data_IF_016136070328
#
_entry.id   IF_016136070328
#
_cell.length_a   1.000
_cell.length_b   1.000
_cell.length_c   1.000
_cell.angle_alpha   90.00
_cell.angle_beta   90.00
_cell.angle_gamma   90.00
#
_symmetry.space_group_name_H-M   'P 1'
#
loop_
_entity.id
_entity.type
_entity.pdbx_description
1 polymer ?
#
# COMPACT_ATOMS: atom_id res chain seq x y z
N UNK A 1 -20.16 -10.13 -2.63
CA UNK A 1 -18.64 -9.48 -2.62
C UNK A 1 -18.13 -8.44 -2.37
N UNK A 2 -17.65 -8.01 -1.32
CA UNK A 2 -17.93 -6.45 -0.73
C UNK A 2 -16.76 -5.59 -1.24
N UNK A 3 -17.75 -4.97 -2.28
CA UNK A 3 -16.81 -3.45 -2.64
C UNK A 3 -16.45 -2.86 -1.47
N UNK A 4 -16.46 -2.76 -0.39
CA UNK A 4 -16.30 -2.39 1.08
C UNK A 4 -14.51 -2.29 0.77
N UNK A 5 -13.87 -3.77 0.64
CA UNK A 5 -12.69 -3.97 0.78
C UNK A 5 -11.79 -2.62 -0.34
N UNK A 6 -12.49 -1.95 -1.62
CA UNK A 6 -11.76 -1.47 -2.12
C UNK A 6 -12.51 0.58 -2.06
N UNK A 7 -13.07 0.57 -1.47
CA UNK A 7 -13.55 1.50 -1.11
C UNK A 7 -12.48 1.60 0.82
N UNK A 8 -12.14 0.64 1.52
CA UNK A 8 -11.55 0.82 2.74
C UNK A 8 -10.08 1.00 2.27
N UNK A 9 -9.64 0.75 1.02
CA UNK A 9 -8.34 0.66 0.42
C UNK A 9 -8.20 2.00 0.39
N UNK A 10 -9.34 2.83 -0.30
CA UNK A 10 -9.38 4.54 -0.95
C UNK A 10 -9.11 4.97 0.13
N UNK A 11 -9.92 4.85 1.71
CA UNK A 11 -9.87 6.10 2.53
C UNK A 11 -8.78 5.79 3.65
N UNK A 12 -8.13 4.25 3.57
CA UNK A 12 -6.74 4.24 4.44
C UNK A 12 -5.77 5.02 4.08
N UNK A 13 -5.62 4.77 2.48
CA UNK A 13 -4.84 5.49 1.65
C UNK A 13 -4.73 7.43 2.22
N UNK A 14 -5.90 7.98 1.59
CA UNK A 14 -6.59 9.69 2.10
C UNK A 14 -6.14 9.71 3.40
N UNK A 15 -6.62 8.65 4.13
CA UNK A 15 -6.16 9.18 6.26
C UNK A 15 -4.46 9.11 6.02
N UNK A 16 -3.78 8.20 5.52
CA UNK A 16 -1.96 8.21 5.24
C UNK A 16 -1.74 9.45 4.55
N UNK A 17 -2.19 10.06 3.45
CA UNK A 17 -1.99 11.22 2.82
C UNK A 17 -1.81 12.20 4.31
N UNK A 18 -3.39 12.67 4.59
CA UNK A 18 -3.80 13.23 5.03
C UNK A 18 -2.72 13.74 6.67
N UNK A 19 -2.09 12.23 6.74
CA UNK A 19 -1.62 12.62 8.14
C UNK A 19 -0.13 12.67 7.78
N UNK A 20 0.71 12.54 6.57
CA UNK A 20 2.04 13.12 6.02
C UNK A 20 2.08 14.30 5.66
N UNK A 21 1.05 14.73 5.26
CA UNK A 21 1.10 16.27 4.78
C UNK A 21 0.84 17.01 5.91
N UNK A 22 -0.07 16.61 6.96
CA UNK A 22 0.22 17.04 8.85
C UNK A 22 1.47 17.61 9.06
N UNK A 23 1.95 15.90 9.54
CA UNK A 23 3.08 15.85 9.96
C UNK A 23 4.47 16.90 8.47
N UNK A 24 3.98 17.11 7.50
CA UNK A 24 5.27 17.78 6.89
C UNK A 24 5.95 19.30 7.12
N UNK A 25 4.97 19.52 7.79
CA UNK A 25 5.56 20.76 9.17
C UNK A 25 6.82 20.11 9.58
N UNK A 26 6.69 19.46 10.13
CA UNK A 26 7.84 19.18 11.00
C UNK A 26 9.09 18.75 10.44
N UNK A 27 9.97 18.85 10.09
CA UNK A 27 11.52 18.07 9.55
C UNK A 27 11.92 17.22 10.58
N UNK A 28 11.41 17.05 11.33
CA UNK A 28 11.82 15.95 12.45
C UNK A 28 11.16 14.80 12.79
N UNK A 29 9.87 14.79 11.96
CA UNK A 29 8.72 13.84 11.80
C UNK A 29 9.58 12.71 11.11
N UNK A 30 9.17 11.33 11.96
CA UNK A 30 10.28 10.14 11.99
C UNK A 30 9.14 9.38 12.70
N UNK A 31 8.78 8.26 11.52
CA UNK A 31 8.83 6.92 12.32
C UNK A 31 9.64 5.25 12.51
N UNK A 32 10.14 5.54 13.60
CA UNK A 32 11.55 4.50 13.85
C UNK A 32 12.42 5.39 13.05
N UNK A 33 13.05 4.59 11.96
CA UNK A 33 13.93 5.00 10.87
C UNK A 33 13.81 5.82 9.70
N UNK A 34 12.82 6.00 9.74
CA UNK A 34 12.22 6.44 8.40
C UNK A 34 11.46 7.79 8.57
N UNK A 35 12.12 8.97 7.60
CA UNK A 35 11.25 9.99 7.28
C UNK A 35 10.32 10.19 6.92
N UNK A 36 9.21 10.92 6.35
CA UNK A 36 8.15 11.35 5.89
C UNK A 36 7.78 10.62 4.53
N UNK A 37 8.77 11.37 3.66
CA UNK A 37 9.48 11.06 2.77
C UNK A 37 9.36 9.02 2.33
N UNK A 38 10.88 9.27 3.06
CA UNK A 38 10.78 7.64 2.69
C UNK A 38 9.60 6.46 3.06
N UNK A 39 8.45 7.15 3.93
CA UNK A 39 7.06 6.34 4.00
C UNK A 39 6.44 6.65 2.33
N UNK A 40 6.46 7.44 2.50
CA UNK A 40 5.26 7.96 1.08
C UNK A 40 6.24 7.00 -0.32
N UNK A 41 7.48 7.12 -0.28
CA UNK A 41 7.92 6.17 -1.30
C UNK A 41 8.14 4.74 -1.15
N UNK A 42 8.34 4.30 -0.46
CA UNK A 42 7.78 2.79 0.47
C UNK A 42 6.57 2.56 -0.09
N UNK A 43 5.32 3.14 0.57
CA UNK A 43 4.18 2.99 -0.01
C UNK A 43 3.71 2.92 -1.71
N UNK A 44 4.36 3.75 -2.21
CA UNK A 44 4.42 3.70 -3.71
C UNK A 44 5.14 2.62 -4.17
N UNK A 45 6.51 2.62 -3.89
CA UNK A 45 7.17 1.19 -4.37
C UNK A 45 6.17 -0.30 -4.06
N UNK A 46 6.06 -0.42 -2.55
CA UNK A 46 4.97 -1.39 -2.41
C UNK A 46 3.87 -2.02 -3.21
N UNK A 47 3.17 -0.53 -3.70
CA UNK A 47 2.31 -0.75 -4.64
C UNK A 47 2.38 -1.12 -5.44
N UNK A 48 3.35 -0.68 -6.42
CA UNK A 48 3.87 -0.67 -7.93
C UNK A 48 4.58 -2.08 -7.76
N UNK A 49 5.44 -2.14 -7.37
CA UNK A 49 6.34 -3.60 -7.41
C UNK A 49 5.84 -4.81 -6.77
N UNK A 50 4.78 -4.35 -5.64
CA UNK A 50 4.63 -5.68 -5.13
C UNK A 50 2.66 -5.80 -5.53
N UNK A 51 1.93 -5.04 -5.20
CA UNK A 51 0.84 -5.18 -5.23
C UNK A 51 0.37 -5.21 -6.50
N UNK A 52 0.44 -4.85 -7.50
CA UNK A 52 -0.40 -4.41 -8.94
C UNK A 52 0.69 -5.96 -9.73
N UNK A 53 1.87 -6.04 -9.62
CA UNK A 53 2.05 -7.72 -10.34
C UNK A 53 1.57 -8.69 -9.50
N UNK A 54 1.58 -9.03 -8.64
CA UNK A 54 0.75 -9.85 -7.61
C UNK A 54 -0.45 -10.71 -7.96
N UNK A 55 -1.21 -9.39 -8.17
CA UNK A 55 -2.70 -9.48 -7.96
C UNK A 55 -3.19 -9.78 -9.49
N UNK A 56 -2.22 -9.25 -10.96
CA UNK A 56 -2.68 -9.71 -11.83
C UNK A 56 -1.69 -11.10 -12.37
N UNK A 57 -0.94 -11.27 -11.88
CA UNK A 57 -0.44 -12.76 -11.85
C UNK A 57 -1.58 -13.91 -11.40
N UNK A 58 -2.26 -13.56 -10.06
CA UNK A 58 -3.54 -14.45 -9.59
C UNK A 58 -4.40 -14.28 -10.44
N UNK A 59 -5.13 -13.49 -10.99
CA UNK A 59 -6.24 -12.67 -11.77
C UNK A 59 -6.08 -13.52 -12.66
N UNK A 60 -4.68 -13.75 -13.52
CA UNK A 60 -4.48 -14.63 -15.01
C UNK A 60 -4.12 -15.60 -15.08
N UNK A 61 -4.98 -16.08 -13.74
CA UNK A 61 -4.54 -17.61 -13.47
C UNK A 61 -3.49 -18.49 -13.56
N UNK A 62 -1.94 -17.74 -13.02
CA UNK A 62 -0.74 -18.59 -13.56
C UNK A 62 -0.26 -19.16 -12.49
N UNK A 63 -0.91 -18.79 -11.28
CA UNK A 63 -0.81 -19.78 -10.12
C UNK A 63 0.68 -19.43 -9.74
N UNK A 64 0.82 -18.17 -9.31
CA UNK A 64 2.25 -17.83 -9.00
C UNK A 64 3.20 -18.78 -7.51
N UNK A 65 3.91 -18.29 -7.48
CA UNK A 65 4.89 -18.34 -6.21
C UNK A 65 5.09 -17.01 -5.73
N UNK A 66 5.22 -16.41 -4.62
CA UNK A 66 5.64 -15.13 -3.95
C UNK A 66 6.58 -15.41 -2.59
N UNK A 67 7.77 -14.87 -2.50
CA UNK A 67 8.73 -14.38 -1.71
C UNK A 67 7.93 -13.12 -0.83
N UNK A 68 8.43 -12.66 0.38
CA UNK A 68 8.34 -12.05 1.26
C UNK A 68 9.00 -10.76 0.47
N UNK A 69 7.78 -9.78 0.24
CA UNK A 69 8.45 -8.50 -0.59
C UNK A 69 9.09 -7.36 0.58
N UNK A 70 10.25 -6.77 0.53
CA UNK A 70 10.85 -5.87 1.13
C UNK A 70 11.64 -4.64 0.13
N UNK A 71 11.57 -3.47 1.37
CA UNK A 71 12.40 -2.71 0.55
C UNK A 71 13.83 -2.60 1.80
N UNK A 72 14.11 -3.18 1.93
CA UNK A 72 14.83 -3.23 2.97
C UNK A 72 16.69 -3.15 2.05
N UNK A 73 16.95 -2.01 2.71
CA UNK A 73 18.33 -1.08 1.62
C UNK A 73 18.08 -0.31 0.15
N UNK A 74 16.61 -0.53 0.31
CA UNK A 74 16.09 0.91 -1.06
C UNK A 74 16.50 1.91 -0.79
N UNK A 75 17.45 2.32 -1.62
CA UNK A 75 17.43 4.04 -1.44
C UNK A 75 16.26 4.95 -2.24
N UNK A 76 15.73 5.51 -0.88
CA UNK A 76 14.85 6.23 -1.55
C UNK A 76 14.92 8.23 -1.49
N UNK A 77 16.78 8.06 -1.15
CA UNK A 77 17.03 9.44 -1.66
C UNK A 77 16.71 10.49 -3.00
N UNK A 78 16.15 11.03 -2.97
CA UNK A 78 15.97 12.04 -4.05
C UNK A 78 14.43 11.67 -4.97
N UNK A 79 13.63 11.07 -3.93
CA UNK A 79 12.24 11.38 -4.12
C UNK A 79 12.10 12.26 -3.63
N UNK A 80 10.77 13.08 -4.40
CA UNK A 80 10.06 13.83 -3.20
C UNK A 80 8.48 13.17 -2.95
N UNK A 81 8.51 13.86 -1.68
CA UNK A 81 7.14 13.02 -0.48
C UNK A 81 6.01 13.10 -1.70
N UNK A 82 5.45 14.78 -2.43
CA UNK A 82 4.62 14.91 -3.20
C UNK A 82 4.76 14.20 -4.33
N UNK A 83 5.72 13.81 -5.13
CA UNK A 83 5.81 12.92 -6.26
C UNK A 83 5.75 11.45 -5.87
N UNK A 84 6.30 10.87 -4.63
CA UNK A 84 5.81 9.90 -3.97
C UNK A 84 4.18 9.76 -3.51
N UNK A 85 3.58 10.60 -3.40
CA UNK A 85 2.08 10.79 -3.06
C UNK A 85 1.22 10.73 -4.10
N UNK A 86 1.78 10.89 -4.95
CA UNK A 86 1.04 11.37 -6.60
C UNK A 86 1.55 9.90 -7.06
N UNK A 87 2.55 9.40 -7.06
CA UNK A 87 2.90 7.72 -7.55
C UNK A 87 1.81 6.85 -7.21
N UNK A 88 1.65 6.99 -5.74
CA UNK A 88 1.06 5.71 -4.73
C UNK A 88 -0.81 6.26 -5.23
N UNK A 89 -0.98 7.17 -5.05
CA UNK A 89 -2.25 7.57 -5.40
C UNK A 89 -2.51 7.18 -7.03
N UNK A 90 -2.02 7.14 -7.96
CA UNK A 90 -2.29 7.50 -9.16
C UNK A 90 -2.29 5.64 -9.63
N UNK A 91 -0.97 5.10 -8.67
CA UNK A 91 -1.20 3.42 -8.72
C UNK A 91 -2.14 2.54 -8.21
N UNK A 92 -2.84 2.85 -7.26
CA UNK A 92 -3.94 2.46 -6.24
C UNK A 92 -4.95 2.60 -7.20
N UNK A 93 -4.99 4.14 -7.21
CA UNK A 93 -6.34 4.26 -8.21
C UNK A 93 -6.48 3.21 -9.66
N UNK A 94 -5.02 3.31 -10.22
CA UNK A 94 -5.33 2.21 -11.69
C UNK A 94 -5.64 0.50 -11.29
N UNK A 95 -4.95 0.51 -9.68
CA UNK A 95 -4.99 -1.17 -9.53
C UNK A 95 -6.52 -1.45 -9.24
N UNK A 96 -7.22 -0.70 -8.63
CA UNK A 96 -8.86 -0.70 -7.84
C UNK A 96 -9.23 -0.69 -9.31
N UNK A 97 -8.96 0.23 -10.40
CA UNK A 97 -9.78 0.09 -11.29
C UNK A 97 -9.87 -1.40 -12.28
N UNK A 98 -8.63 -1.47 -12.26
CA UNK A 98 -8.60 -2.85 -12.76
C UNK A 98 -9.41 -4.20 -12.11
N UNK A 99 -8.80 -4.37 -10.62
CA UNK A 99 -9.92 -5.02 -9.61
C UNK A 99 -11.36 -5.11 -9.91
N UNK A 100 -12.29 -3.77 -10.28
CA UNK A 100 -13.69 -3.30 -10.36
C UNK A 100 -14.23 -4.17 -11.78
N UNK A 101 -13.00 -4.63 -12.62
CA UNK A 101 -13.11 -5.38 -14.31
C UNK A 101 -12.92 -6.70 -13.84
N UNK A 102 -12.75 -7.77 -12.53
CA UNK A 102 -12.35 -8.87 -12.44
C UNK A 102 -14.10 -9.30 -12.42
N UNK A 103 -13.96 -10.28 -12.46
CA UNK A 103 -14.68 -11.40 -12.35
C UNK A 103 -15.00 -11.96 -11.03
N UNK A 104 -15.85 -12.50 -10.60
CA UNK A 104 -15.85 -13.00 -9.18
C UNK A 104 -14.96 -14.09 -8.77
N UNK A 105 -14.87 -15.12 -9.94
CA UNK A 105 -14.25 -16.08 -9.62
C UNK A 105 -12.96 -16.09 -9.59
N UNK A 106 -11.92 -14.84 -10.47
CA UNK A 106 -10.84 -14.49 -10.64
C UNK A 106 -10.51 -13.34 -9.19
N UNK A 107 -11.33 -13.16 -8.41
CA UNK A 107 -11.08 -11.86 -7.19
C UNK A 107 -11.43 -13.52 -6.03
N UNK A 108 -11.79 -14.55 -5.85
CA UNK A 108 -11.51 -14.86 -4.84
C UNK A 108 -11.48 -16.89 -5.21
N UNK A 109 -11.37 -17.27 -6.16
CA UNK A 109 -10.96 -18.58 -6.40
C UNK A 109 -9.64 -18.41 -6.92
N UNK A 110 -9.14 -17.94 -7.78
CA UNK A 110 -7.29 -17.89 -8.47
C UNK A 110 -7.19 -17.40 -7.21
N UNK A 111 -5.55 -18.22 -6.94
CA UNK A 111 -4.93 -17.91 -6.40
C UNK A 111 -3.52 -17.94 -6.53
N UNK A 112 -2.39 -17.75 -5.83
CA UNK A 112 -1.06 -17.96 -6.01
C UNK A 112 -0.47 -18.54 -4.52
N UNK A 113 0.60 -18.76 -4.49
CA UNK A 113 1.43 -19.10 -2.66
C UNK A 113 2.08 -17.82 -1.99
N UNK A 114 2.01 -17.45 -1.22
CA UNK A 114 3.15 -16.57 -0.31
C UNK A 114 3.96 -17.25 0.31
N UNK A 115 4.93 -17.18 0.77
CA UNK A 115 5.76 -17.95 1.55
C UNK A 115 5.52 -17.73 3.29
N UNK A 116 4.68 -16.66 3.38
CA UNK A 116 4.05 -16.70 4.64
C UNK A 116 2.85 -16.63 4.90
N UNK A 117 1.97 -16.51 3.80
CA UNK A 117 0.37 -16.35 4.25
C UNK A 117 -0.44 -17.52 3.06
N UNK A 118 1.06 -18.61 2.96
CA UNK A 118 -0.04 -19.66 1.87
C UNK A 118 -0.31 -19.29 0.62
N UNK A 119 -1.93 -20.24 0.47
CA UNK A 119 -2.50 -19.92 -0.69
C UNK A 119 -3.11 -18.47 -0.22
N UNK A 120 -3.19 -17.25 -1.28
CA UNK A 120 -3.19 -16.29 -1.27
C UNK A 120 -4.50 -15.65 -2.70
N UNK A 121 -5.72 -15.37 -2.26
CA UNK A 121 -6.37 -14.64 -3.99
C UNK A 121 -6.27 -13.57 -3.92
N UNK A 122 -6.43 -12.86 -4.50
CA UNK A 122 -6.67 -11.29 -5.34
C UNK A 122 -7.35 -10.66 -3.76
N UNK A 123 -8.83 -10.88 -3.55
CA UNK A 123 -9.26 -10.44 -2.41
C UNK A 123 -8.67 -10.25 -0.96
N UNK A 124 -7.69 -11.60 -0.75
CA UNK A 124 -6.88 -11.51 0.38
C UNK A 124 -5.33 -11.01 0.03
N UNK A 125 -5.14 -10.54 -1.38
CA UNK A 125 -4.13 -9.78 -1.23
C UNK A 125 -4.60 -8.10 -1.27
N UNK A 126 -5.88 -7.76 -1.30
CA UNK A 126 -6.16 -6.57 -1.11
C UNK A 126 -6.37 -5.84 0.56
N UNK A 127 -6.73 -7.09 1.44
CA UNK A 127 -6.60 -7.22 2.74
C UNK A 127 -5.21 -7.49 3.54
N UNK A 128 -4.47 -7.73 2.57
CA UNK A 128 -3.43 -8.02 3.24
C UNK A 128 -2.33 -6.03 2.36
N UNK A 129 -2.98 -5.67 1.55
CA UNK A 129 -2.49 -4.40 1.29
C UNK A 129 -2.65 -3.27 2.21
N UNK A 130 -4.40 -3.31 3.05
CA UNK A 130 -5.03 -2.59 3.92
C UNK A 130 -4.56 -2.21 5.03
N UNK A 131 -4.21 -4.12 5.86
CA UNK A 131 -2.99 -4.13 6.83
C UNK A 131 -2.10 -3.20 6.83
N UNK A 132 -1.20 -3.43 5.81
CA UNK A 132 -0.04 -2.16 5.73
C UNK A 132 -0.48 -0.85 5.80
N UNK A 133 -1.29 -0.52 5.00
CA UNK A 133 -1.66 0.89 4.81
C UNK A 133 -2.06 1.20 6.31
N UNK A 134 -2.54 0.82 6.98
CA UNK A 134 -3.10 0.42 8.71
C UNK A 134 -1.99 0.61 9.56
N UNK A 135 -1.04 -0.07 9.40
CA UNK A 135 0.01 -0.27 9.90
C UNK A 135 1.00 1.24 10.09
N UNK A 136 1.09 1.65 8.94
CA UNK A 136 1.39 2.91 8.45
C UNK A 136 0.89 3.84 9.50
N UNK A 137 -0.19 4.00 8.92
CA UNK A 137 -1.25 4.89 9.65
C UNK A 137 -1.16 5.00 10.93
N UNK A 138 -0.81 3.96 11.89
CA UNK A 138 -0.62 3.73 13.27
C UNK A 138 0.58 4.77 13.82
N UNK A 139 1.51 3.76 12.84
CA UNK A 139 2.89 4.75 12.83
C UNK A 139 2.74 6.66 12.90
N UNK A 140 2.16 7.04 12.10
CA UNK A 140 2.06 8.03 12.02
C UNK A 140 1.19 8.68 12.84
N UNK A 141 -0.13 8.29 13.32
CA UNK A 141 -0.88 8.69 14.56
C UNK A 141 0.07 9.11 15.80
N UNK A 142 1.18 8.19 16.00
CA UNK A 142 2.11 8.72 17.06
C UNK A 142 2.82 9.98 16.88
N UNK A 143 2.88 10.24 15.73
CA UNK A 143 3.28 11.19 15.86
C UNK A 143 3.57 12.53 16.65
N UNK A 144 4.19 13.25 17.46
CA UNK A 144 3.58 14.59 18.14
C UNK A 144 3.23 15.68 17.19
N UNK A 145 1.20 15.70 17.29
CA UNK A 145 0.52 16.82 16.73
C UNK A 145 0.88 18.15 17.59
N UNK A 146 1.74 19.02 17.01
CA UNK A 146 2.55 20.18 17.30
C UNK A 146 0.97 20.44 17.76
N UNK A 147 0.93 21.28 19.28
CA UNK A 147 -0.46 21.99 19.52
C UNK A 147 0.38 23.40 19.07
N UNK A 148 -0.65 23.74 17.83
CA UNK A 148 -0.55 25.67 17.52
C UNK A 148 -1.01 26.01 18.94
N UNK A 149 0.42 26.95 19.29
CA UNK A 149 0.18 28.14 19.96
C UNK A 149 -0.33 29.05 19.54
#
# INVERSE_FOLDING_TARGET
MNDTILDDLMNSQQLVIAMLEISAEDPSARVGAWDLRDIAAHLAATERDCYVPRIRAIAAAENPTFEVFTNDGTDFSGIHLDDAVDEWTATRTMLLGYVKTLEADQRTVLSGRHARYGDVTVDRYLEIALQHDRDHLRGLERLPGRPTR
#
